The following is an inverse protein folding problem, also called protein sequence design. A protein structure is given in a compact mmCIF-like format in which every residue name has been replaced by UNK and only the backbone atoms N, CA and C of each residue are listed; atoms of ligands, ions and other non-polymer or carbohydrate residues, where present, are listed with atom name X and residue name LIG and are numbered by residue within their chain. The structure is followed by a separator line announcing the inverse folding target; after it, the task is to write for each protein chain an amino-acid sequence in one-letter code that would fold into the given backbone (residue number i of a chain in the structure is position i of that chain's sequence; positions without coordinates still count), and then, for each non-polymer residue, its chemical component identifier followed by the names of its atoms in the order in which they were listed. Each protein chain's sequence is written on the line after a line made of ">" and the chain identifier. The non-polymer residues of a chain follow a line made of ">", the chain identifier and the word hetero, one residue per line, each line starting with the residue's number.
data_IF_354371351858
#
_entry.id   IF_354371351858
#
_cell.length_a   1.000
_cell.length_b   1.000
_cell.length_c   1.000
_cell.angle_alpha   90.00
_cell.angle_beta   90.00
_cell.angle_gamma   90.00
#
_symmetry.space_group_name_H-M   'P 1'
#
loop_
_entity.id
_entity.type
_entity.pdbx_description
1 polymer ?
#
# COMPACT_ATOMS: atom_id res chain seq x y z
N UNK A 1 17.11 19.30 -7.29
CA UNK A 1 16.89 17.47 -6.78
C UNK A 1 17.57 17.12 -6.09
N UNK A 2 16.92 16.05 -5.50
CA UNK A 2 17.14 14.98 -4.54
C UNK A 2 17.71 13.85 -4.45
N UNK A 3 18.01 13.59 -3.47
CA UNK A 3 19.03 12.11 -3.66
C UNK A 3 17.75 10.85 -3.98
N UNK A 4 18.68 9.84 -4.95
CA UNK A 4 18.18 8.52 -5.46
C UNK A 4 17.30 7.46 -4.23
N UNK A 5 17.57 8.19 -2.69
CA UNK A 5 17.62 7.34 -1.46
C UNK A 5 15.98 7.99 -1.15
N UNK A 6 15.63 9.63 -1.57
CA UNK A 6 14.34 10.10 -1.31
C UNK A 6 13.64 9.58 -1.88
N UNK A 7 12.59 8.94 -0.52
CA UNK A 7 10.86 8.59 -1.71
C UNK A 7 9.98 9.79 -1.33
N UNK A 8 9.21 9.96 -2.07
CA UNK A 8 8.05 11.09 -1.74
C UNK A 8 6.63 10.04 -2.06
N UNK A 9 5.76 10.01 -1.05
CA UNK A 9 4.31 9.60 -0.24
C UNK A 9 3.37 10.45 -0.91
N UNK A 10 2.52 9.54 -1.00
CA UNK A 10 1.10 10.61 -1.21
C UNK A 10 0.37 9.32 -1.17
N UNK A 11 -1.21 10.25 -1.01
CA UNK A 11 -2.24 9.16 -0.99
C UNK A 11 -3.13 8.29 -1.98
N UNK A 12 -3.11 10.02 -2.91
CA UNK A 12 -3.78 9.15 -4.42
C UNK A 12 -2.90 9.16 -5.43
N UNK A 13 -1.56 8.29 -5.42
CA UNK A 13 -0.96 7.10 -6.49
C UNK A 13 -0.73 7.98 -7.30
N UNK A 14 0.59 9.28 -7.10
CA UNK A 14 1.01 9.73 -7.90
C UNK A 14 2.48 9.22 -7.53
N UNK A 15 2.92 9.17 -6.47
CA UNK A 15 4.31 8.54 -6.38
C UNK A 15 4.17 7.58 -5.44
N UNK A 16 3.54 7.47 -4.48
CA UNK A 16 3.59 5.92 -4.24
C UNK A 16 3.09 4.44 -4.96
N UNK A 17 3.61 3.95 -5.36
CA UNK A 17 3.52 2.89 -5.90
C UNK A 17 2.00 2.15 -4.92
N UNK A 18 2.16 1.65 -3.89
CA UNK A 18 1.09 0.99 -3.15
C UNK A 18 -0.29 2.07 -3.84
N UNK A 19 -0.20 2.91 -3.65
CA UNK A 19 -1.41 3.89 -3.61
C UNK A 19 -1.80 4.10 -5.45
N UNK A 20 -0.61 4.18 -5.90
CA UNK A 20 -0.65 3.90 -7.57
C UNK A 20 -1.40 3.00 -8.12
N UNK A 21 -1.69 1.57 -7.43
CA UNK A 21 -2.06 0.17 -7.61
C UNK A 21 -3.53 0.34 -7.30
N UNK A 22 -4.27 1.19 -6.56
CA UNK A 22 -5.36 1.03 -5.64
C UNK A 22 -6.80 1.27 -6.71
N UNK A 23 -7.93 0.61 -6.53
CA UNK A 23 -8.71 1.37 -7.62
C UNK A 23 -9.41 2.74 -7.13
N UNK A 24 -9.77 3.25 -8.44
CA UNK A 24 -10.38 4.69 -8.37
C UNK A 24 -11.70 4.38 -7.79
N UNK A 25 -11.88 5.72 -6.86
CA UNK A 25 -13.03 5.87 -6.09
C UNK A 25 -13.91 6.57 -7.13
N UNK A 26 -15.34 6.01 -7.43
CA UNK A 26 -16.43 6.05 -7.75
C UNK A 26 -16.58 7.96 -7.36
N UNK A 27 -16.87 8.78 -8.37
CA UNK A 27 -17.23 10.01 -8.43
C UNK A 27 -16.04 10.89 -7.75
N UNK A 28 -14.62 10.16 -8.01
CA UNK A 28 -13.89 10.80 -7.27
C UNK A 28 -13.32 12.28 -8.33
N UNK A 29 -12.89 12.79 -7.34
CA UNK A 29 -11.86 14.55 -8.52
C UNK A 29 -11.07 13.70 -9.81
N UNK A 30 -11.15 14.01 -10.98
CA UNK A 30 -10.06 13.40 -11.96
C UNK A 30 -8.62 13.41 -11.45
N UNK A 31 -7.82 12.48 -11.53
CA UNK A 31 -6.65 12.70 -10.96
C UNK A 31 -5.96 12.79 -9.15
N UNK A 32 -7.37 12.97 -8.50
CA UNK A 32 -7.41 13.01 -6.73
C UNK A 32 -8.62 11.47 -6.98
N UNK A 33 -8.57 11.15 -7.10
CA UNK A 33 -9.36 9.81 -7.02
C UNK A 33 -9.20 8.87 -6.52
N UNK A 34 -7.71 8.40 -5.94
CA UNK A 34 -7.63 7.27 -5.63
C UNK A 34 -7.40 7.91 -4.01
N UNK A 35 -7.30 6.47 -2.55
CA UNK A 35 -7.08 7.15 -1.61
C UNK A 35 -6.69 5.77 -0.59
N UNK A 36 -5.19 5.97 -0.67
CA UNK A 36 -4.60 5.08 0.12
C UNK A 36 -4.58 5.68 1.66
N UNK A 37 -5.30 4.35 2.28
CA UNK A 37 -5.03 5.55 3.91
C UNK A 37 -3.73 5.27 4.45
N UNK A 38 -3.70 6.41 5.82
CA UNK A 38 -1.95 6.49 5.73
C UNK A 38 -1.61 5.21 6.77
N UNK A 39 -2.40 4.21 7.38
CA UNK A 39 -1.59 3.26 7.84
C UNK A 39 -0.89 2.13 7.40
N UNK A 40 -0.92 2.25 5.51
CA UNK A 40 -0.17 1.54 4.69
C UNK A 40 0.67 2.24 4.24
N UNK A 41 0.99 3.45 5.23
CA UNK A 41 2.21 3.91 4.78
C UNK A 41 3.11 3.43 5.92
N UNK A 42 2.34 3.48 7.29
CA UNK A 42 3.13 3.03 8.35
C UNK A 42 3.84 1.51 8.33
N UNK A 43 2.79 0.43 7.61
CA UNK A 43 2.73 -0.86 7.25
C UNK A 43 4.23 -0.70 6.29
N UNK A 44 4.08 0.27 5.27
CA UNK A 44 5.11 -0.03 3.73
C UNK A 44 6.50 0.24 4.66
N UNK A 45 6.72 1.51 5.36
CA UNK A 45 8.34 2.18 5.49
C UNK A 45 8.74 1.46 6.77
N UNK A 46 9.78 1.69 7.17
CA UNK A 46 11.23 1.21 7.99
C UNK A 46 10.94 1.87 9.33
N UNK A 47 9.30 2.18 9.94
CA UNK A 47 8.71 2.60 10.92
C UNK A 47 8.73 1.43 12.54
N UNK A 48 8.40 1.61 13.18
CA UNK A 48 7.68 1.12 14.25
C UNK A 48 6.20 0.86 14.13
N UNK A 49 5.86 -0.56 14.12
CA UNK A 49 4.46 -0.71 13.53
C UNK A 49 3.82 -1.34 14.81
N UNK A 50 4.03 -1.12 15.99
CA UNK A 50 3.31 -1.71 17.15
C UNK A 50 3.08 -0.85 18.28
N UNK A 51 2.75 -0.32 19.32
CA UNK A 51 2.14 0.61 20.50
C UNK A 51 3.86 0.93 21.10
N UNK A 52 3.93 1.53 21.62
CA UNK A 52 3.69 3.00 21.67
C UNK A 52 3.73 3.90 20.62
N UNK A 53 4.97 3.05 19.30
CA UNK A 53 5.19 3.46 18.17
C UNK A 53 4.29 4.29 16.67
N UNK A 54 3.25 3.12 16.69
CA UNK A 54 2.00 3.80 15.97
C UNK A 54 1.16 5.21 16.53
N UNK A 55 1.56 6.18 15.68
CA UNK A 55 0.49 7.17 16.53
C UNK A 55 -0.99 6.73 16.65
N UNK A 56 -1.27 7.59 17.71
CA UNK A 56 -2.97 6.98 18.31
C UNK A 56 -3.94 7.09 17.60
N UNK A 57 -4.14 8.13 16.35
CA UNK A 57 -4.96 8.25 15.35
C UNK A 57 -5.01 7.20 14.60
N UNK A 58 -4.03 6.01 14.50
CA UNK A 58 -3.89 4.91 13.24
C UNK A 58 -4.45 4.09 13.92
N UNK A 59 -4.74 2.84 13.04
CA UNK A 59 -5.39 1.55 14.05
C UNK A 59 -4.14 0.94 13.26
N UNK A 60 -3.87 0.51 15.11
CA UNK A 60 -2.46 -1.02 15.31
C UNK A 60 -3.01 -2.04 14.46
N UNK A 61 -4.27 -2.34 14.53
CA UNK A 61 -4.84 -3.66 13.37
C UNK A 61 -4.68 -3.43 12.15
N UNK A 62 -5.05 -2.50 11.73
CA UNK A 62 -5.22 -2.06 10.10
C UNK A 62 -3.90 -1.86 9.90
N UNK A 63 -2.12 -1.49 10.38
CA UNK A 63 -0.94 -1.10 10.16
C UNK A 63 -0.68 -2.87 10.10
N UNK A 64 -1.26 -3.83 10.73
CA UNK A 64 -0.55 -5.39 11.15
C UNK A 64 -1.28 -5.97 10.03
N UNK A 65 -2.44 -5.72 9.39
CA UNK A 65 -2.87 -6.38 8.33
C UNK A 65 -2.37 -6.06 7.29
N UNK A 66 -2.21 -4.67 7.09
CA UNK A 66 -1.40 -3.79 5.65
C UNK A 66 -0.17 -4.78 5.51
N UNK A 67 0.71 -4.76 7.11
CA UNK A 67 2.21 -5.25 6.98
C UNK A 67 1.93 -6.48 6.13
N UNK A 68 0.89 -7.46 6.07
CA UNK A 68 0.72 -8.90 6.34
C UNK A 68 0.59 -8.90 4.65
N UNK A 69 -0.57 -7.88 4.44
CA UNK A 69 -0.91 -7.86 3.12
C UNK A 69 0.11 -7.60 2.17
N UNK A 70 0.99 -6.49 1.93
CA UNK A 70 2.37 -6.40 1.80
C UNK A 70 3.50 -7.59 0.97
N UNK A 71 2.91 -8.43 1.86
CA UNK A 71 3.43 -10.12 1.35
C UNK A 71 2.91 -10.80 0.37
N UNK A 72 1.75 -9.86 -0.10
CA UNK A 72 0.99 -10.97 -1.28
C UNK A 72 2.35 -11.01 -2.45
N UNK A 73 2.23 -12.26 -3.38
CA UNK A 73 4.01 -12.27 -3.92
C UNK A 73 3.54 -10.88 -5.21
N UNK A 74 1.77 -11.12 -5.76
CA UNK A 74 2.12 -10.13 -6.86
C UNK A 74 2.01 -8.67 -6.69
N UNK A 75 1.56 -8.25 -5.50
CA UNK A 75 2.26 -6.90 -4.65
C UNK A 75 3.71 -6.45 -4.34
N UNK A 76 4.32 -7.98 -4.08
CA UNK A 76 6.01 -8.04 -3.93
C UNK A 76 6.30 -7.80 -5.72
N UNK A 77 5.96 -8.58 -6.30
CA UNK A 77 6.25 -8.26 -7.91
C UNK A 77 6.18 -6.61 -8.07
N UNK A 78 5.23 -6.06 -8.12
CA UNK A 78 4.80 -4.69 -8.44
C UNK A 78 6.11 -3.88 -7.64
N UNK A 79 6.11 -3.78 -5.93
CA UNK A 79 7.11 -3.12 -5.57
C UNK A 79 8.46 -3.63 -5.78
N UNK A 80 8.60 -4.39 -6.30
CA UNK A 80 10.05 -4.98 -7.04
C UNK A 80 10.43 -4.45 -7.92
N UNK A 81 9.29 -4.06 -8.85
CA UNK A 81 9.19 -3.62 -10.61
C UNK A 81 10.19 -2.18 -10.37
N UNK A 82 9.64 -1.46 -9.43
CA UNK A 82 9.53 0.02 -8.93
C UNK A 82 10.80 -0.09 -7.83
N UNK A 83 10.96 -0.15 -6.99
CA UNK A 83 11.89 -0.28 -5.99
C UNK A 83 13.17 -1.01 -5.83
N UNK A 84 13.25 -2.05 -6.97
CA UNK A 84 14.43 -2.70 -6.93
C UNK A 84 15.41 -1.66 -8.12
N UNK A 85 16.96 -2.23 -7.51
CA UNK A 85 17.75 -1.66 -8.35
C UNK A 85 17.57 -2.09 -10.20
N UNK A 86 17.49 -0.85 -10.81
CA UNK A 86 17.20 -1.11 -12.34
C UNK A 86 18.98 -2.06 -12.97
N UNK A 87 18.81 -3.10 -13.31
CA UNK A 87 19.68 -3.86 -14.05
C UNK A 87 18.95 -4.32 -15.28
N UNK A 88 20.66 -4.96 -16.57
CA UNK A 88 19.07 -5.76 -17.27
C UNK A 88 18.84 -6.57 -17.38
N UNK A 89 18.45 -7.64 -16.09
CA UNK A 89 17.28 -8.71 -15.89
C UNK A 89 15.51 -8.00 -15.79
N UNK A 90 15.81 -6.94 -14.62
CA UNK A 90 14.86 -6.06 -14.29
C UNK A 90 14.46 -5.16 -15.66
N UNK A 91 15.23 -4.69 -16.16
CA UNK A 91 14.49 -3.86 -17.28
C UNK A 91 14.14 -4.91 -18.18
N UNK A 92 14.23 -6.11 -18.47
CA UNK A 92 13.78 -6.86 -19.49
C UNK A 92 12.14 -7.11 -18.88
N UNK A 93 12.73 -7.96 -17.60
CA UNK A 93 11.25 -8.55 -16.60
C UNK A 93 10.05 -7.15 -16.02
N UNK A 94 10.54 -6.17 -16.33
CA UNK A 94 9.57 -4.99 -16.23
C UNK A 94 8.86 -4.49 -17.40
N UNK A 95 9.70 -4.86 -19.04
CA UNK A 95 8.76 -4.27 -20.07
C UNK A 95 8.30 -5.99 -20.23
N UNK A 96 8.19 -6.51 -20.40
CA UNK A 96 7.60 -8.17 -20.83
C UNK A 96 6.94 -8.11 -19.66
N UNK A 97 6.48 -7.86 -18.50
CA UNK A 97 5.39 -7.87 -17.51
C UNK A 97 4.55 -6.49 -17.19
N UNK A 98 5.27 -5.33 -17.88
CA UNK A 98 4.69 -4.09 -18.11
C UNK A 98 2.82 -3.96 -17.78
N UNK A 99 2.02 -5.24 -18.88
CA UNK A 99 0.47 -5.10 -18.94
C UNK A 99 0.00 -5.40 -17.69
N UNK A 100 0.86 -6.75 -17.44
CA UNK A 100 0.10 -7.37 -16.03
C UNK A 100 0.34 -6.56 -14.74
N UNK A 101 1.53 -5.66 -14.70
CA UNK A 101 1.87 -4.25 -13.86
C UNK A 101 0.57 -3.40 -13.77
N UNK A 102 0.72 -3.34 -14.79
CA UNK A 102 -0.58 -1.54 -14.89
C UNK A 102 -1.82 -2.51 -14.50
N UNK A 103 -1.85 -3.29 -14.73
CA UNK A 103 -3.34 -4.09 -14.26
C UNK A 103 -3.85 -4.04 -12.89
N UNK A 104 -2.69 -4.62 -12.06
CA UNK A 104 -2.69 -5.17 -10.90
C UNK A 104 -3.16 -3.99 -10.41
N UNK A 105 -4.38 -4.05 -9.22
CA UNK A 105 -5.11 -3.82 -8.15
C UNK A 105 -4.70 -4.27 -6.64
N UNK A 106 -4.74 -3.37 -5.89
CA UNK A 106 -4.67 -3.80 -4.66
C UNK A 106 -5.75 -3.19 -3.62
N UNK A 107 -6.31 -3.77 -2.72
CA UNK A 107 -7.28 -3.49 -2.12
C UNK A 107 -7.22 -2.77 -1.30
N UNK A 108 -7.68 -0.97 -0.80
CA UNK A 108 -7.33 -0.12 -0.13
C UNK A 108 -7.70 -0.78 1.30
N UNK A 109 -8.53 -1.36 1.25
CA UNK A 109 -8.96 -2.41 3.00
C UNK A 109 -8.12 -3.51 3.01
N UNK A 110 -7.01 -3.27 4.32
CA UNK A 110 -5.78 -4.57 4.72
C UNK A 110 -6.81 -5.89 4.29
N UNK A 111 -7.73 -5.66 5.34
CA UNK A 111 -8.98 -7.19 4.81
C UNK A 111 -9.09 -7.68 4.43
N UNK A 112 -9.73 -7.20 3.04
CA UNK A 112 -10.19 -7.26 1.64
C UNK A 112 -8.82 -8.13 0.78
N UNK A 113 -8.04 -6.85 1.04
CA UNK A 113 -6.53 -7.04 0.16
C UNK A 113 -5.84 -8.61 0.69
N UNK A 114 -6.13 -8.96 2.13
CA UNK A 114 -5.86 -10.53 2.49
C UNK A 114 -6.53 -11.38 1.98
N UNK A 115 -7.57 -11.37 2.25
CA UNK A 115 -8.98 -12.22 1.70
C UNK A 115 -8.48 -12.44 0.03
N UNK A 116 -8.18 -11.33 -1.06
CA UNK A 116 -7.84 -11.25 -2.14
C UNK A 116 -6.62 -12.22 -2.53
N UNK A 117 -5.79 -12.23 -1.34
CA UNK A 117 -4.20 -12.89 -1.95
C UNK A 117 -4.39 -14.41 -1.27
N UNK A 118 -5.45 -14.73 -0.09
CA UNK A 118 -5.31 -15.75 0.36
C UNK A 118 -4.17 -16.01 1.53
N UNK A 119 -3.91 -14.68 1.82
CA UNK A 119 -3.26 -14.99 3.49
C UNK A 119 -4.02 -14.60 4.44
N UNK A 120 -3.74 -15.09 6.31
CA UNK A 120 -4.59 -15.10 7.02
C UNK A 120 -4.65 -13.71 7.24
N UNK A 121 -5.49 -13.73 7.93
CA UNK A 121 -6.03 -12.30 8.60
C UNK A 121 -5.36 -12.54 9.95
N UNK A 122 -4.55 -11.50 10.29
CA UNK A 122 -4.19 -11.30 11.85
C UNK A 122 -5.17 -10.73 12.69
N UNK A 123 -5.41 -11.24 14.10
CA UNK A 123 -6.33 -11.00 14.64
C UNK A 123 -5.22 -10.05 15.70
N UNK A 124 -5.63 -9.59 15.48
CA UNK A 124 -4.96 -7.89 16.90
C UNK A 124 -5.80 -7.72 17.76
N UNK A 125 -5.40 -8.13 19.17
CA UNK A 125 -6.35 -7.65 20.20
C UNK A 125 -6.56 -6.39 20.49
N UNK A 126 -7.01 -5.38 19.41
CA UNK A 126 -7.78 -4.05 19.71
C UNK A 126 -8.64 -3.70 19.56
N UNK A 127 -9.36 -2.63 19.38
CA UNK A 127 -10.96 -2.63 19.48
C UNK A 127 -11.09 -2.76 18.04
N UNK A 128 -12.42 -3.18 17.92
CA UNK A 128 -13.02 -2.73 16.37
C UNK A 128 -12.65 -1.68 16.14
N UNK A 129 -12.55 -1.83 14.21
CA UNK A 129 -12.58 -0.39 14.01
C UNK A 129 -13.64 0.49 13.83
N UNK A 130 -13.96 1.62 14.85
CA UNK A 130 -14.96 1.93 15.41
C UNK A 130 -15.94 2.97 14.14
N UNK A 131 -15.12 3.18 12.89
CA UNK A 131 -15.57 3.79 11.66
C UNK A 131 -15.58 4.66 11.54
N UNK A 132 -14.41 5.38 12.36
CA UNK A 132 -14.08 7.13 11.94
C UNK A 132 -13.81 7.07 10.18
N UNK A 133 -14.39 7.91 9.59
CA UNK A 133 -14.82 8.08 8.12
C UNK A 133 -12.99 8.14 7.74
N UNK A 134 -12.98 7.56 5.98
CA UNK A 134 -12.25 7.68 5.14
C UNK A 134 -11.58 8.73 5.04
N UNK A 135 -11.89 10.29 5.62
CA UNK A 135 -11.48 11.51 5.69
C UNK A 135 -10.45 12.31 6.98
N UNK A 136 -9.60 12.38 7.17
CA UNK A 136 -9.07 13.02 8.30
C UNK A 136 -9.82 14.31 8.45
N UNK A 137 -9.64 15.12 9.77
CA UNK A 137 -10.42 16.38 9.57
C UNK A 137 -10.51 16.85 8.57
#
# INVERSE_FOLDING_TARGET
>A
NVGLDIRVLDQIGLANPVAAHTARLQHGRIGHDKNLFPDWVIADGPWVKWYPGVPGYLDAQWVAQAEAALRCPATQAILTSVRAPMGFHRFLSNVLHSYEFTKYRIDRVPRYELLRCGLAVPESGGAPYSGLPATGP
#
